data_IF_960595224038
#
_entry.id   IF_960595224038
#
_cell.length_a   1.000
_cell.length_b   1.000
_cell.length_c   1.000
_cell.angle_alpha   90.00
_cell.angle_beta   90.00
_cell.angle_gamma   90.00
#
_symmetry.space_group_name_H-M   'P 1'
#
loop_
_entity.id
_entity.type
_entity.pdbx_description
1 polymer ?
#
# COMPACT_ATOMS: atom_id res chain seq x y z
N UNK A 1 -11.49 3.87 38.84
CA UNK A 1 -10.78 3.73 37.03
C UNK A 1 -11.61 4.10 35.84
N UNK A 2 -11.29 5.57 35.67
CA UNK A 2 -12.07 6.68 35.01
C UNK A 2 -12.75 6.25 33.59
N UNK A 3 -11.61 4.98 32.98
CA UNK A 3 -12.19 4.34 32.10
C UNK A 3 -13.59 3.27 31.51
N UNK A 4 -14.42 2.85 33.00
CA UNK A 4 -15.39 2.55 32.74
C UNK A 4 -16.74 2.95 33.90
N UNK A 5 -17.85 3.10 33.59
CA UNK A 5 -18.93 3.57 34.19
C UNK A 5 -19.30 2.81 35.51
N UNK A 6 -18.89 1.44 36.05
CA UNK A 6 -18.51 0.97 36.59
C UNK A 6 -17.80 0.94 38.21
N UNK A 7 -16.66 2.73 37.33
CA UNK A 7 -15.11 2.51 38.21
C UNK A 7 -14.34 1.03 38.43
N UNK A 8 -14.36 0.23 37.91
CA UNK A 8 -14.22 -1.21 38.31
C UNK A 8 -12.71 -1.68 36.98
N UNK A 9 -11.43 -1.73 37.90
CA UNK A 9 -10.39 -1.75 37.13
C UNK A 9 -10.12 -3.40 36.54
N UNK A 10 -10.28 -3.26 35.06
CA UNK A 10 -9.56 -4.83 34.73
C UNK A 10 -8.27 -4.44 33.57
N UNK A 11 -7.77 -5.62 33.08
CA UNK A 11 -6.47 -5.73 32.42
C UNK A 11 -7.25 -5.37 31.03
N UNK A 12 -8.37 -5.74 30.74
CA UNK A 12 -8.99 -5.50 29.76
C UNK A 12 -9.49 -3.71 29.04
N UNK A 13 -9.86 -3.23 30.34
CA UNK A 13 -10.29 -2.03 30.43
C UNK A 13 -9.41 -1.10 30.17
N UNK A 14 -8.10 -1.50 31.38
CA UNK A 14 -6.93 -0.81 31.16
C UNK A 14 -6.14 -0.84 29.21
N UNK A 15 -6.18 -1.60 28.64
CA UNK A 15 -5.74 -2.20 27.62
C UNK A 15 -6.53 -1.34 25.94
N UNK A 16 -7.96 -1.31 26.58
CA UNK A 16 -8.56 -0.17 25.65
C UNK A 16 -8.39 1.08 25.63
N UNK A 17 -8.10 1.65 26.94
CA UNK A 17 -7.89 2.61 27.61
C UNK A 17 -6.87 3.80 26.57
N UNK A 18 -5.21 2.61 26.70
CA UNK A 18 -4.44 2.78 25.55
C UNK A 18 -4.76 3.22 24.12
N UNK A 19 -5.95 2.78 23.66
CA UNK A 19 -6.28 3.19 22.39
C UNK A 19 -6.97 4.57 22.28
N UNK A 20 -7.23 5.32 23.31
CA UNK A 20 -8.11 6.54 23.62
C UNK A 20 -7.70 7.43 22.72
N UNK A 21 -8.76 8.29 21.52
CA UNK A 21 -7.92 8.26 20.68
C UNK A 21 -7.01 7.88 19.07
N UNK A 22 -6.95 6.62 18.93
CA UNK A 22 -6.67 5.98 17.88
C UNK A 22 -7.90 6.33 16.43
N UNK A 23 -6.96 6.27 15.68
CA UNK A 23 -7.57 6.43 14.30
C UNK A 23 -7.63 5.03 13.66
N UNK A 24 -9.43 4.62 13.95
CA UNK A 24 -9.39 3.32 12.97
C UNK A 24 -9.14 3.43 11.49
N UNK A 25 -8.13 2.57 11.26
CA UNK A 25 -8.02 2.28 9.89
C UNK A 25 -8.79 1.06 9.21
N UNK A 26 -9.08 0.95 8.49
CA UNK A 26 -10.10 -0.85 8.03
C UNK A 26 -8.80 -1.38 7.02
N UNK A 27 -7.91 -0.87 6.89
CA UNK A 27 -6.69 -1.04 5.85
C UNK A 27 -5.94 -2.42 7.20
N UNK A 28 -5.98 -2.45 7.93
CA UNK A 28 -5.73 -3.56 8.63
C UNK A 28 -6.52 -4.88 8.24
N UNK A 29 -7.67 -5.08 8.00
CA UNK A 29 -8.71 -6.54 7.27
C UNK A 29 -7.85 -6.83 6.34
N UNK A 30 -7.68 -5.86 5.07
CA UNK A 30 -7.57 -5.86 3.85
C UNK A 30 -6.02 -6.46 3.77
N UNK A 31 -5.01 -6.07 4.32
CA UNK A 31 -3.68 -6.34 4.42
C UNK A 31 -3.50 -7.35 5.25
N UNK A 32 -4.02 -7.59 6.59
CA UNK A 32 -3.67 -9.02 7.41
C UNK A 32 -4.95 -10.68 7.19
N UNK A 33 -5.55 -9.80 6.35
CA UNK A 33 -6.44 -11.52 5.65
C UNK A 33 -6.61 -11.32 4.57
N UNK A 34 -5.78 -11.30 4.05
CA UNK A 34 -4.91 -11.84 2.49
C UNK A 34 -4.14 -12.89 2.73
N UNK A 35 -4.10 -13.44 1.63
CA UNK A 35 -3.14 -14.71 1.39
C UNK A 35 -1.41 -14.07 0.77
N UNK A 36 -1.38 -13.18 1.10
CA UNK A 36 -0.20 -12.21 0.87
C UNK A 36 0.92 -12.63 1.65
N UNK A 37 2.20 -13.07 1.42
CA UNK A 37 3.71 -13.30 2.22
C UNK A 37 3.69 -12.24 3.34
N UNK A 38 4.42 -12.93 4.75
CA UNK A 38 4.29 -11.68 5.77
C UNK A 38 4.94 -10.60 5.18
N UNK A 39 5.90 -10.56 4.76
CA UNK A 39 7.01 -9.73 3.96
C UNK A 39 6.12 -8.41 3.23
N UNK A 40 5.16 -9.07 2.36
CA UNK A 40 4.11 -8.10 1.74
C UNK A 40 3.43 -7.40 3.00
N UNK A 41 2.54 -8.27 3.95
CA UNK A 41 1.72 -7.32 4.06
C UNK A 41 2.39 -6.41 5.63
N UNK A 42 3.84 -6.45 5.83
CA UNK A 42 4.38 -5.82 6.54
C UNK A 42 5.00 -4.66 5.80
N UNK A 43 4.88 -4.47 4.62
CA UNK A 43 5.28 -3.75 3.73
C UNK A 43 4.28 -2.94 3.65
N UNK A 44 2.82 -3.71 3.32
CA UNK A 44 1.74 -2.42 3.19
C UNK A 44 1.74 -1.66 4.64
N UNK A 45 1.03 -2.68 5.58
CA UNK A 45 1.04 -1.82 6.93
C UNK A 45 2.20 -0.61 7.16
N UNK A 46 3.79 -0.19 6.94
CA UNK A 46 4.51 0.37 6.41
C UNK A 46 3.79 1.75 5.49
N UNK A 47 3.15 1.00 4.67
CA UNK A 47 3.38 1.81 3.31
C UNK A 47 2.29 2.76 3.64
N UNK A 48 0.38 2.01 4.16
CA UNK A 48 -0.56 3.13 4.90
C UNK A 48 0.19 4.04 6.08
N UNK A 49 0.98 3.97 6.81
CA UNK A 49 1.62 4.68 7.28
C UNK A 49 2.72 5.79 7.27
N UNK A 50 3.07 6.03 6.00
CA UNK A 50 3.71 6.76 5.30
C UNK A 50 5.20 6.40 6.29
N UNK A 51 5.32 5.01 7.01
CA UNK A 51 6.69 4.75 7.03
C UNK A 51 7.71 3.81 6.05
N UNK A 52 7.71 3.49 4.78
CA UNK A 52 8.94 3.52 4.11
C UNK A 52 9.53 4.42 3.48
N UNK A 53 10.72 4.53 3.35
CA UNK A 53 11.76 5.71 2.74
C UNK A 53 11.64 5.99 1.02
N UNK A 54 10.60 6.77 0.56
CA UNK A 54 10.39 7.32 -0.41
C UNK A 54 11.02 8.33 -0.43
N UNK A 55 11.00 9.19 -1.72
CA UNK A 55 12.11 10.47 -1.76
C UNK A 55 11.60 11.72 -0.69
N UNK A 56 10.23 11.81 -1.03
CA UNK A 56 9.20 12.90 -0.09
C UNK A 56 9.99 12.41 1.38
N UNK A 57 10.06 11.01 2.04
CA UNK A 57 9.54 11.02 3.58
C UNK A 57 11.86 11.32 4.06
N UNK A 58 12.59 11.37 2.65
CA UNK A 58 13.76 11.45 2.69
C UNK A 58 13.99 13.12 2.96
N UNK A 59 13.32 13.66 2.13
CA UNK A 59 14.05 15.11 1.63
C UNK A 59 13.10 15.52 3.18
N UNK A 60 11.89 15.06 4.16
CA UNK A 60 11.51 15.90 5.09
C UNK A 60 12.17 15.37 6.65
N UNK A 61 13.25 14.33 6.16
CA UNK A 61 14.06 14.33 7.22
C UNK A 61 15.69 14.97 7.04
N UNK A 62 15.95 15.51 5.74
CA UNK A 62 17.18 16.14 5.55
C UNK A 62 18.35 15.05 4.79
N UNK A 63 17.37 13.79 4.54
CA UNK A 63 18.48 12.79 3.83
C UNK A 63 18.54 12.87 2.67
N UNK A 64 20.21 12.68 1.79
CA UNK A 64 20.32 12.94 0.54
C UNK A 64 18.58 11.85 -0.05
N UNK A 65 18.76 12.61 -1.00
CA UNK A 65 17.28 11.57 -1.94
C UNK A 65 17.57 12.52 -3.59
N UNK A 66 17.06 11.64 -4.21
CA UNK A 66 16.57 12.12 -5.87
C UNK A 66 15.03 12.75 -5.54
N UNK A 67 15.13 13.96 -6.61
CA UNK A 67 14.55 15.03 -6.22
C UNK A 67 12.90 14.11 -7.02
N UNK A 68 13.17 13.89 -8.56
CA UNK A 68 12.02 12.98 -9.03
C UNK A 68 12.11 11.46 -8.54
N UNK A 69 10.47 11.21 -9.21
CA UNK A 69 10.21 9.98 -9.07
C UNK A 69 10.95 9.08 -10.26
N UNK A 70 12.34 8.18 -9.95
CA UNK A 70 12.99 7.58 -11.11
C UNK A 70 12.23 6.39 -11.53
N UNK A 71 11.02 6.29 -11.46
CA UNK A 71 10.09 4.94 -12.49
C UNK A 71 9.20 5.55 -13.91
N UNK A 72 9.14 6.93 -13.72
CA UNK A 72 8.19 7.62 -14.50
C UNK A 72 8.84 8.82 -14.73
N UNK A 73 9.52 9.72 -14.04
CA UNK A 73 9.93 11.46 -14.29
C UNK A 73 8.82 12.06 -15.10
N UNK A 74 8.57 13.60 -14.71
CA UNK A 74 9.14 14.23 -13.68
C UNK A 74 8.63 14.85 -12.12
N UNK A 75 7.54 13.85 -12.01
CA UNK A 75 6.85 13.79 -10.62
C UNK A 75 7.47 13.72 -9.63
N UNK A 76 7.37 14.72 -8.58
CA UNK A 76 7.68 13.85 -7.22
C UNK A 76 7.73 12.72 -6.58
N UNK A 77 8.62 11.85 -5.58
CA UNK A 77 8.37 10.72 -5.29
C UNK A 77 7.23 10.61 -3.97
N UNK A 78 6.50 10.13 -3.85
CA UNK A 78 5.88 9.85 -2.70
C UNK A 78 5.17 8.90 -2.58
N UNK A 79 4.69 7.89 -1.49
CA UNK A 79 4.31 6.44 -1.74
C UNK A 79 3.11 6.49 -2.30
N UNK A 80 2.03 7.31 -1.79
CA UNK A 80 0.72 7.65 -2.97
C UNK A 80 0.91 7.45 -4.63
N UNK A 81 1.99 8.52 -4.94
CA UNK A 81 2.78 8.54 -6.38
C UNK A 81 3.12 7.04 -6.92
N UNK A 82 3.97 7.04 -5.96
CA UNK A 82 4.64 5.64 -6.53
C UNK A 82 4.01 4.36 -6.80
N UNK A 83 3.27 3.67 -5.72
CA UNK A 83 1.72 2.75 -6.07
C UNK A 83 0.43 3.05 -6.77
N UNK A 84 0.33 3.95 -7.33
CA UNK A 84 -0.86 4.43 -7.74
C UNK A 84 -0.80 5.17 -9.21
N UNK A 85 -0.29 6.68 -8.72
CA UNK A 85 -0.16 7.44 -9.58
C UNK A 85 0.64 7.46 -11.03
N UNK A 86 1.71 6.90 -10.17
CA UNK A 86 3.06 7.00 -11.31
C UNK A 86 2.71 6.02 -12.43
N UNK A 87 3.12 6.90 -14.06
CA UNK A 87 2.46 6.52 -15.26
C UNK A 87 3.18 4.74 -15.38
N UNK A 88 4.47 4.51 -15.07
CA UNK A 88 4.78 3.22 -14.69
C UNK A 88 4.14 2.00 -13.99
N UNK A 89 3.81 2.44 -13.00
CA UNK A 89 3.16 1.77 -12.39
C UNK A 89 1.86 1.56 -12.58
N UNK A 90 0.76 2.89 -12.84
CA UNK A 90 -0.53 2.34 -13.52
C UNK A 90 -0.04 1.14 -15.18
N UNK A 91 0.58 1.16 -15.72
CA UNK A 91 1.05 0.19 -16.51
C UNK A 91 0.96 -1.20 -16.03
N UNK A 92 1.82 -1.44 -15.39
CA UNK A 92 2.30 -2.33 -14.39
C UNK A 92 0.91 -3.00 -14.02
N UNK A 93 -0.14 -1.89 -13.39
CA UNK A 93 -1.48 -2.53 -13.09
C UNK A 93 -2.25 -2.95 -13.86
N UNK A 94 -1.89 -2.11 -14.99
CA UNK A 94 -3.29 -2.46 -16.51
C UNK A 94 -2.66 -4.14 -16.75
N UNK A 95 -1.39 -4.29 -16.45
CA UNK A 95 -0.95 -5.55 -17.23
C UNK A 95 -0.81 -6.99 -16.84
N UNK A 96 -0.68 -6.85 -15.07
CA UNK A 96 -0.72 -7.58 -14.72
C UNK A 96 -2.55 -7.75 -13.84
N UNK A 97 -3.43 -6.55 -14.12
CA UNK A 97 -5.01 -7.04 -14.15
C UNK A 97 -5.51 -7.72 -15.47
N UNK A 98 -4.86 -7.26 -16.47
CA UNK A 98 -5.07 -7.78 -18.17
C UNK A 98 -4.54 -9.39 -18.13
N UNK A 99 -3.32 -9.49 -17.62
CA UNK A 99 -2.27 -11.19 -17.86
C UNK A 99 -3.24 -12.13 -16.46
N UNK A 100 -3.67 -11.39 -15.57
CA UNK A 100 -4.50 -12.44 -14.77
C UNK A 100 -6.55 -12.16 -15.02
N UNK A 101 -6.92 -11.63 -16.14
CA UNK A 101 -8.01 -11.36 -16.82
C UNK A 101 -8.98 -11.11 -15.17
N UNK A 102 -8.56 -10.25 -14.48
CA UNK A 102 -9.72 -9.70 -13.27
C UNK A 102 -10.34 -8.93 -13.61
N UNK A 103 -11.77 -9.28 -13.56
CA UNK A 103 -12.99 -7.96 -13.51
C UNK A 103 -12.66 -6.88 -13.03
N UNK A 104 -11.55 -6.03 -13.18
CA UNK A 104 -11.47 -4.90 -12.23
C UNK A 104 -10.92 -3.92 -13.01
N UNK A 105 -10.79 -2.49 -13.04
CA UNK A 105 -9.78 -1.46 -13.66
C UNK A 105 -8.95 -1.25 -12.61
N UNK A 106 -7.87 -1.13 -13.38
CA UNK A 106 -6.21 -0.64 -12.26
C UNK A 106 -6.77 0.68 -11.93
N UNK A 107 -5.87 1.15 -10.98
CA UNK A 107 -6.35 2.06 -10.05
C UNK A 107 -5.85 3.69 -10.81
N UNK A 108 -6.57 4.44 -10.37
CA UNK A 108 -6.24 6.25 -11.68
C UNK A 108 -6.60 7.22 -10.28
N UNK A 109 -7.52 7.34 -9.92
CA UNK A 109 -7.87 8.62 -9.13
C UNK A 109 -8.40 8.13 -7.64
N UNK A 110 -8.39 6.85 -7.63
CA UNK A 110 -8.32 6.79 -5.99
C UNK A 110 -7.30 7.42 -4.83
N UNK A 111 -8.60 7.91 -3.75
CA UNK A 111 -6.67 8.42 -2.83
C UNK A 111 -6.02 7.90 -2.22
N UNK A 112 -6.38 6.23 -1.98
CA UNK A 112 -5.67 5.25 -1.79
C UNK A 112 -5.71 3.49 -1.99
N UNK A 113 -5.03 3.18 -1.72
CA UNK A 113 -5.19 1.79 -2.59
C UNK A 113 -6.15 1.03 -1.57
N UNK A 114 -6.88 1.48 -0.10
CA UNK A 114 -8.22 0.61 -0.05
C UNK A 114 -9.17 1.24 -0.35
N UNK A 115 -9.23 2.65 -0.90
CA UNK A 115 -10.54 2.93 -1.75
C UNK A 115 -10.66 2.53 -3.31
N UNK A 116 -9.65 2.29 -4.18
CA UNK A 116 -9.01 1.33 -4.97
C UNK A 116 -10.11 -0.29 -4.83
N UNK A 117 -9.21 -0.84 -3.79
CA UNK A 117 -9.57 -1.73 -3.45
C UNK A 117 -11.32 -2.17 -2.63
N UNK A 118 -11.68 -1.77 -2.23
CA UNK A 118 -13.45 -1.28 -2.06
C UNK A 118 -14.10 -1.80 -3.32
N UNK A 119 -14.06 -0.50 -4.15
CA UNK A 119 -14.18 -0.51 -5.44
C UNK A 119 -14.66 -1.70 -6.44
N UNK A 120 -13.43 -2.36 -6.45
CA UNK A 120 -12.73 -3.26 -7.40
C UNK A 120 -13.42 -4.68 -6.51
N UNK A 121 -13.03 -4.91 -5.51
CA UNK A 121 -13.79 -5.75 -4.84
C UNK A 121 -15.40 -5.86 -4.75
N UNK A 122 -16.65 -4.78 -4.97
CA UNK A 122 -17.87 -4.76 -5.05
C UNK A 122 -17.72 -5.47 -6.80
N UNK A 123 -17.05 -5.22 -7.51
CA UNK A 123 -17.13 -5.45 -9.48
C UNK A 123 -16.91 -6.95 -9.54
N UNK A 124 -15.95 -7.66 -8.68
CA UNK A 124 -15.45 -8.69 -8.77
C UNK A 124 -16.40 -9.91 -8.20
N UNK A 125 -16.84 -10.83 -8.88
CA UNK A 125 -16.87 -11.87 -7.90
C UNK A 125 -16.33 -12.51 -6.94
N UNK A 126 -17.49 -13.42 -5.79
CA UNK A 126 -16.86 -13.91 -4.48
C UNK A 126 -15.56 -14.58 -4.66
N UNK A 127 -15.90 -16.00 -5.55
CA UNK A 127 -14.59 -16.31 -6.06
C UNK A 127 -13.01 -16.01 -6.08
N UNK A 128 -12.83 -14.96 -7.10
CA UNK A 128 -12.26 -14.24 -7.50
C UNK A 128 -11.54 -13.16 -6.69
N UNK A 129 -12.03 -12.87 -5.55
CA UNK A 129 -11.92 -12.09 -4.17
C UNK A 129 -10.71 -12.05 -3.44
N UNK A 130 -10.29 -13.32 -3.42
CA UNK A 130 -8.71 -13.55 -2.97
C UNK A 130 -7.88 -13.56 -3.59
N UNK A 131 -8.63 -13.75 -4.89
CA UNK A 131 -6.99 -13.26 -6.14
C UNK A 131 -7.02 -12.00 -6.22
N UNK A 132 -7.65 -11.36 -6.06
CA UNK A 132 -8.08 -9.54 -6.27
C UNK A 132 -6.79 -9.19 -4.85
N UNK A 133 -7.58 -9.88 -4.03
CA UNK A 133 -6.74 -9.67 -2.63
C UNK A 133 -5.34 -9.90 -2.83
N UNK A 134 -4.74 -11.28 -2.81
CA UNK A 134 -3.12 -11.09 -2.91
C UNK A 134 -2.98 -10.29 -4.14
N UNK A 135 -3.17 -10.18 -5.70
CA UNK A 135 -2.93 -9.07 -6.66
C UNK A 135 -2.11 -7.31 -6.27
N UNK A 136 -3.53 -7.32 -5.50
CA UNK A 136 -3.68 -6.13 -5.41
C UNK A 136 -2.58 -5.53 -3.86
N UNK A 137 -2.18 -6.63 -3.31
CA UNK A 137 -0.95 -6.57 -2.40
C UNK A 137 0.10 -6.60 -3.06
N UNK A 138 0.70 -7.91 -3.69
CA UNK A 138 1.86 -8.18 -4.76
C UNK A 138 2.10 -7.38 -5.33
N UNK A 139 0.93 -6.58 -6.57
CA UNK A 139 1.34 -5.47 -7.79
C UNK A 139 2.10 -4.39 -7.22
N UNK A 140 1.92 -3.85 -5.90
CA UNK A 140 2.45 -2.49 -5.21
C UNK A 140 3.90 -2.69 -4.75
N UNK A 141 4.11 -4.08 -4.01
CA UNK A 141 5.66 -5.05 -4.05
C UNK A 141 6.28 -5.14 -4.63
N UNK A 142 5.90 -5.77 -5.62
CA UNK A 142 6.91 -5.97 -6.80
C UNK A 142 7.30 -4.51 -7.63
N UNK A 143 6.32 -3.63 -7.37
CA UNK A 143 6.34 -1.95 -7.76
C UNK A 143 8.02 -1.55 -6.83
N UNK A 144 7.39 -1.48 -5.75
CA UNK A 144 8.56 -1.07 -4.48
C UNK A 144 9.85 -1.65 -4.50
N UNK A 145 9.71 -3.11 -4.93
CA UNK A 145 11.17 -3.67 -5.41
C UNK A 145 11.41 -3.45 -6.58
N UNK A 146 11.66 -3.35 -7.75
CA UNK A 146 11.73 -2.15 -8.95
C UNK A 146 12.47 -1.10 -8.48
N UNK A 147 11.73 -0.24 -7.69
CA UNK A 147 11.73 1.04 -7.51
C UNK A 147 13.30 1.17 -6.58
N UNK A 148 13.77 0.58 -6.33
CA UNK A 148 14.69 0.20 -4.95
C UNK A 148 16.21 -0.50 -5.68
N UNK A 149 15.85 -1.80 -6.51
CA UNK A 149 16.90 -1.89 -7.71
C UNK A 149 17.00 -0.45 -8.38
N UNK A 150 16.51 0.08 -9.25
CA UNK A 150 16.77 1.45 -9.45
C UNK A 150 17.34 2.58 -8.78
N UNK A 151 17.15 2.65 -7.48
CA UNK A 151 17.69 3.78 -6.64
C UNK A 151 19.26 3.26 -6.39
N UNK A 152 19.27 1.69 -5.46
CA UNK A 152 20.31 1.06 -5.00
C UNK A 152 21.52 0.27 -5.88
N UNK A 153 21.07 -0.10 -7.18
CA UNK A 153 21.68 -0.83 -8.04
C UNK A 153 21.67 -0.17 -9.39
N UNK A 154 21.17 0.86 -9.86
CA UNK A 154 21.42 1.71 -10.70
C UNK A 154 20.35 1.34 -12.20
N UNK A 155 19.19 0.11 -11.54
CA UNK A 155 18.81 -0.30 -12.76
C UNK A 155 17.73 0.89 -13.54
N UNK A 156 17.28 0.57 -14.80
CA UNK A 156 16.87 0.93 -15.87
C UNK A 156 15.25 0.73 -14.92
N UNK A 157 13.99 1.36 -15.32
CA UNK A 157 13.05 1.37 -15.03
C UNK A 157 12.37 0.55 -16.71
N UNK A 158 11.75 -0.74 -16.40
CA UNK A 158 10.85 -1.39 -16.92
C UNK A 158 10.29 -1.98 -16.93
N UNK A 159 9.33 -2.46 -17.30
CA UNK A 159 7.39 -3.27 -16.87
C UNK A 159 7.56 -4.12 -17.04
N UNK A 160 8.45 -4.27 -18.45
CA UNK A 160 8.43 -5.91 -18.81
C UNK A 160 9.72 -7.71 -17.35
N UNK A 161 10.19 -6.63 -16.33
CA UNK A 161 10.62 -6.95 -15.83
C UNK A 161 10.22 -7.18 -14.26
N UNK A 162 8.61 -6.89 -14.62
CA UNK A 162 7.87 -7.23 -13.55
C UNK A 162 6.27 -7.85 -13.85
#
# INVERSE_FOLDING_TARGET
WKWTTSRSYSAKSCYKATFQGSIHSDSWKFIWKSWAPTRVRFFHWLADQDQCWTADRLARRGLQHHDPCLLCCPDPETMDHLLLRCPFSRQVWHDIIAWLRMPCTPPRHEPSLLDWWHTARQGTPQSMRKGLASMALLTPWMIWKHRNSCVFEGALPSAQDL
#
